data_IF_748212410617
#
_entry.id   IF_748212410617
#
_cell.length_a   1.000
_cell.length_b   1.000
_cell.length_c   1.000
_cell.angle_alpha   90.00
_cell.angle_beta   90.00
_cell.angle_gamma   90.00
#
_symmetry.space_group_name_H-M   'P 1'
#
loop_
_entity.id
_entity.type
_entity.pdbx_description
1 polymer ?
#
# COMPACT_ATOMS: atom_id res chain seq x y z
N UNK A 1 -9.77 -20.41 -18.01
CA UNK A 1 -8.00 -20.90 -18.12
C UNK A 1 -7.80 -22.10 -18.65
N UNK A 2 -8.14 -23.59 -17.54
CA UNK A 2 -7.88 -24.86 -18.34
C UNK A 2 -8.93 -25.52 -19.43
N UNK A 3 -10.06 -24.82 -18.96
CA UNK A 3 -11.13 -25.50 -20.41
C UNK A 3 -10.72 -24.58 -21.66
N UNK A 4 -10.22 -23.49 -21.67
CA UNK A 4 -9.99 -23.18 -23.44
C UNK A 4 -8.04 -23.14 -23.95
N UNK A 5 -7.30 -24.27 -22.86
CA UNK A 5 -6.37 -24.67 -23.10
C UNK A 5 -6.72 -26.35 -23.36
N UNK A 6 -7.73 -26.70 -23.68
CA UNK A 6 -7.82 -28.38 -23.40
C UNK A 6 -7.54 -29.17 -22.34
N UNK A 7 -7.47 -28.17 -21.66
CA UNK A 7 -6.72 -29.48 -20.03
C UNK A 7 -8.26 -30.36 -19.55
N UNK A 8 -8.11 -31.59 -19.43
CA UNK A 8 -9.20 -31.97 -18.90
C UNK A 8 -9.46 -32.02 -17.19
N UNK A 9 -10.46 -31.96 -16.98
CA UNK A 9 -10.81 -31.78 -15.50
C UNK A 9 -10.22 -32.84 -14.76
N UNK A 10 -9.21 -32.64 -13.94
CA UNK A 10 -8.59 -33.87 -12.93
C UNK A 10 -9.47 -33.99 -12.06
N UNK A 11 -10.03 -34.48 -11.47
CA UNK A 11 -11.22 -34.55 -10.01
C UNK A 11 -9.77 -33.71 -8.29
N UNK A 12 -8.70 -33.83 -9.08
CA UNK A 12 -7.86 -33.22 -8.13
C UNK A 12 -7.95 -31.69 -7.68
N UNK A 13 -8.37 -30.88 -9.07
CA UNK A 13 -8.92 -29.65 -8.99
C UNK A 13 -10.27 -29.35 -8.85
N UNK A 14 -10.34 -28.34 -7.61
CA UNK A 14 -11.49 -27.68 -7.38
C UNK A 14 -12.25 -26.79 -8.79
N UNK A 15 -13.56 -26.67 -9.09
CA UNK A 15 -13.99 -25.86 -10.44
C UNK A 15 -14.46 -24.60 -10.40
N UNK A 16 -13.84 -24.33 -8.78
CA UNK A 16 -13.69 -22.46 -8.73
C UNK A 16 -12.25 -22.42 -8.90
N UNK A 17 -11.30 -23.25 -9.52
CA UNK A 17 -9.83 -22.62 -9.80
C UNK A 17 -9.54 -22.97 -11.14
N UNK A 18 -10.68 -23.84 -11.63
CA UNK A 18 -10.30 -24.37 -13.02
C UNK A 18 -11.04 -23.56 -13.68
N UNK A 19 -12.08 -22.84 -13.52
CA UNK A 19 -12.64 -21.88 -13.87
C UNK A 19 -12.26 -20.41 -14.61
N UNK A 20 -11.07 -20.20 -13.71
CA UNK A 20 -10.42 -18.30 -13.21
C UNK A 20 -10.27 -17.99 -14.65
N UNK A 21 -10.44 -16.95 -14.69
CA UNK A 21 -10.26 -16.23 -16.22
C UNK A 21 -8.91 -15.97 -15.87
N UNK A 22 -8.18 -15.59 -17.08
CA UNK A 22 -6.32 -15.74 -17.21
C UNK A 22 -6.37 -14.17 -15.91
N UNK A 23 -6.54 -13.40 -15.91
CA UNK A 23 -6.14 -12.29 -15.43
C UNK A 23 -6.38 -12.64 -13.77
N UNK A 24 -6.94 -13.37 -12.85
CA UNK A 24 -6.79 -14.03 -11.54
C UNK A 24 -5.83 -15.14 -11.59
N UNK A 25 -5.33 -15.77 -12.70
CA UNK A 25 -4.21 -16.72 -12.01
C UNK A 25 -3.03 -15.90 -12.02
N UNK A 26 -2.85 -14.53 -13.44
CA UNK A 26 -1.73 -13.57 -13.38
C UNK A 26 -1.12 -13.04 -12.31
N UNK A 27 -2.81 -11.96 -11.10
CA UNK A 27 -2.54 -12.37 -10.10
C UNK A 27 -2.04 -13.24 -9.26
N UNK A 28 -2.65 -14.34 -9.14
CA UNK A 28 -2.19 -15.54 -8.07
C UNK A 28 -0.28 -15.72 -8.33
N UNK A 29 -0.27 -15.73 -9.60
CA UNK A 29 0.94 -16.07 -10.02
C UNK A 29 2.42 -14.82 -9.17
N UNK A 30 1.41 -13.29 -9.86
CA UNK A 30 2.61 -12.50 -9.10
C UNK A 30 2.42 -11.85 -7.30
N UNK A 31 1.05 -12.53 -6.87
CA UNK A 31 0.66 -12.50 -5.79
C UNK A 31 2.17 -13.44 -4.93
N UNK A 32 1.87 -14.55 -5.40
CA UNK A 32 3.02 -15.97 -4.86
C UNK A 32 4.76 -15.37 -5.07
N UNK A 33 4.58 -14.96 -5.89
CA UNK A 33 6.38 -14.21 -6.12
C UNK A 33 6.73 -12.78 -5.61
N UNK A 34 5.60 -12.10 -5.24
CA UNK A 34 5.53 -11.09 -4.41
C UNK A 34 5.61 -11.43 -2.53
N UNK A 35 5.38 -12.42 -2.36
CA UNK A 35 5.08 -12.84 -0.95
C UNK A 35 6.30 -13.45 -1.07
N UNK A 36 7.02 -14.52 -1.74
CA UNK A 36 7.83 -15.09 -1.64
C UNK A 36 9.23 -14.42 -2.18
N UNK A 37 9.66 -13.26 -2.03
CA UNK A 37 10.46 -12.74 -2.94
C UNK A 37 11.03 -11.70 -1.07
N UNK A 38 9.40 -10.97 -0.25
CA UNK A 38 9.61 -10.56 0.30
C UNK A 38 10.17 -11.50 1.61
N UNK A 39 9.73 -12.70 1.68
CA UNK A 39 9.99 -13.65 2.61
C UNK A 39 11.79 -13.94 2.11
N UNK A 40 11.89 -13.97 1.30
CA UNK A 40 13.61 -14.41 0.99
C UNK A 40 14.38 -13.35 1.35
N UNK A 41 14.27 -12.39 1.28
CA UNK A 41 14.05 -10.73 1.31
C UNK A 41 14.47 -10.91 3.20
N UNK A 42 13.57 -10.96 3.61
CA UNK A 42 13.85 -10.90 4.89
C UNK A 42 14.83 -11.88 5.36
N UNK A 43 14.69 -13.26 5.65
CA UNK A 43 15.66 -14.08 5.63
C UNK A 43 16.91 -13.66 5.47
N UNK A 44 17.13 -13.57 4.19
CA UNK A 44 19.13 -12.58 3.80
C UNK A 44 18.98 -11.71 4.98
N UNK A 45 18.10 -10.37 5.12
CA UNK A 45 18.79 -9.11 6.58
C UNK A 45 18.75 -10.00 8.35
N UNK A 46 18.02 -11.24 7.85
CA UNK A 46 18.12 -11.81 9.03
C UNK A 46 19.52 -12.53 9.29
N UNK A 47 20.15 -13.09 8.03
CA UNK A 47 21.14 -14.10 8.36
C UNK A 47 22.20 -13.21 8.36
N UNK A 48 22.61 -11.98 7.16
CA UNK A 48 23.62 -10.98 7.27
C UNK A 48 23.34 -10.47 9.00
N UNK A 49 22.70 -10.04 9.38
CA UNK A 49 22.58 -9.42 10.69
C UNK A 49 23.24 -10.21 11.77
N UNK A 50 22.45 -11.29 11.85
CA UNK A 50 23.30 -12.54 12.74
C UNK A 50 24.66 -12.98 12.73
N UNK A 51 25.34 -12.75 11.43
CA UNK A 51 26.70 -13.31 11.27
C UNK A 51 27.25 -12.06 11.34
N UNK A 52 26.99 -11.03 11.16
CA UNK A 52 27.48 -9.53 11.90
C UNK A 52 27.13 -9.58 13.56
N UNK A 53 26.68 -10.25 14.53
CA UNK A 53 26.05 -10.34 15.92
C UNK A 53 25.43 -8.94 15.74
N UNK A 54 24.74 -8.28 15.28
CA UNK A 54 23.99 -7.26 15.20
C UNK A 54 22.56 -7.70 15.28
N UNK A 55 21.52 -6.52 16.16
CA UNK A 55 20.01 -7.12 16.70
C UNK A 55 19.27 -7.11 14.81
N UNK A 56 18.52 -8.56 15.63
CA UNK A 56 17.80 -8.93 14.17
C UNK A 56 16.11 -8.32 14.29
N UNK A 57 15.99 -7.83 15.81
CA UNK A 57 14.88 -6.60 15.74
C UNK A 57 14.60 -5.58 15.28
N UNK A 58 15.55 -4.90 15.16
CA UNK A 58 15.44 -3.23 14.54
C UNK A 58 15.21 -3.26 13.25
N UNK A 59 15.59 -4.45 12.31
CA UNK A 59 15.22 -4.52 11.09
C UNK A 59 13.46 -4.78 10.94
N UNK A 60 12.56 -5.33 12.12
CA UNK A 60 11.62 -6.30 11.87
C UNK A 60 10.97 -5.08 12.31
N UNK A 61 10.82 -3.74 13.06
CA UNK A 61 10.29 -3.02 13.63
C UNK A 61 10.15 -1.83 11.85
N UNK A 62 11.16 -1.78 11.69
CA UNK A 62 11.27 -0.70 10.07
C UNK A 62 9.93 -1.79 9.06
N UNK A 63 9.56 -2.84 9.03
CA UNK A 63 8.57 -3.57 8.49
C UNK A 63 6.85 -3.32 8.90
N UNK A 64 6.94 -3.01 10.50
CA UNK A 64 5.91 -2.47 10.90
C UNK A 64 4.94 -1.16 10.05
N UNK A 65 5.47 -0.29 9.75
CA UNK A 65 4.62 0.87 8.95
C UNK A 65 3.96 0.12 7.52
N UNK A 66 4.41 -0.33 6.94
CA UNK A 66 4.23 -1.32 5.75
C UNK A 66 3.00 -2.17 6.47
N UNK A 67 3.45 -3.08 7.02
CA UNK A 67 2.14 -4.02 7.34
C UNK A 67 1.35 -2.97 7.65
N UNK A 68 0.86 -2.38 8.73
CA UNK A 68 0.42 -1.32 9.41
C UNK A 68 -0.82 -0.45 8.17
N UNK A 69 -0.38 -0.11 7.21
CA UNK A 69 -0.71 0.41 5.78
C UNK A 69 -1.63 -0.88 5.05
N UNK A 70 -0.63 -1.73 4.85
CA UNK A 70 -1.81 -3.09 4.36
C UNK A 70 -3.33 -3.45 5.18
N UNK A 71 -2.82 -3.90 6.58
CA UNK A 71 -4.21 -4.27 7.02
C UNK A 71 -5.08 -2.74 7.12
N UNK A 72 -4.97 -1.78 7.15
CA UNK A 72 -5.25 -0.72 7.01
C UNK A 72 -6.41 -0.55 5.83
N UNK A 73 -5.89 -1.02 4.64
CA UNK A 73 -5.86 -0.72 3.27
C UNK A 73 -7.51 -2.12 3.04
N UNK A 74 -6.83 -3.55 3.41
CA UNK A 74 -7.33 -4.46 3.47
C UNK A 74 -8.72 -4.46 4.36
N UNK A 75 -8.67 -4.14 5.60
CA UNK A 75 -9.77 -3.50 6.31
C UNK A 75 -11.34 -2.92 5.77
N UNK A 76 -10.61 -1.75 5.38
CA UNK A 76 -11.27 -0.60 4.55
C UNK A 76 -12.03 -1.48 3.30
N UNK A 77 -11.43 -1.93 2.70
CA UNK A 77 -11.96 -2.72 1.20
C UNK A 77 -12.96 -3.69 2.15
N UNK A 78 -12.46 -4.32 2.59
CA UNK A 78 -13.64 -5.31 3.14
C UNK A 78 -14.95 -4.73 3.79
N UNK A 79 -14.81 -3.83 4.57
CA UNK A 79 -15.59 -3.23 4.97
C UNK A 79 -16.62 -2.26 4.51
N UNK A 80 -16.20 -2.20 2.99
CA UNK A 80 -16.76 -1.28 2.08
C UNK A 80 -16.59 -1.57 0.49
N UNK A 81 -17.65 -2.68 0.72
CA UNK A 81 -17.94 -3.61 -1.09
C UNK A 81 -17.96 -2.82 -2.15
N UNK A 82 -18.91 -1.40 -2.00
CA UNK A 82 -19.11 -0.35 -2.81
C UNK A 82 -17.77 -0.02 -3.42
N UNK A 83 -16.63 0.82 -3.21
CA UNK A 83 -15.76 0.44 -3.27
C UNK A 83 -14.85 -0.26 -4.07
N UNK A 84 -14.87 -1.42 -3.74
CA UNK A 84 -14.14 -2.49 -4.57
C UNK A 84 -14.75 -2.85 -5.54
N UNK A 85 -16.11 -2.99 -5.76
CA UNK A 85 -16.49 -3.03 -6.64
C UNK A 85 -16.65 -1.98 -8.23
N UNK A 86 -16.69 -0.70 -7.64
CA UNK A 86 -17.48 0.40 -8.29
C UNK A 86 -15.75 1.74 -8.48
N UNK A 87 -15.21 1.93 -7.47
CA UNK A 87 -14.40 2.98 -7.43
C UNK A 87 -12.98 2.11 -7.27
N UNK A 88 -12.58 0.91 -7.50
CA UNK A 88 -11.19 -0.07 -7.72
C UNK A 88 -10.08 1.15 -7.64
N UNK A 89 -9.87 1.91 -9.05
CA UNK A 89 -9.06 2.59 -9.78
C UNK A 89 -8.67 3.60 -8.84
N UNK A 90 -9.37 4.66 -8.79
CA UNK A 90 -9.18 5.77 -8.18
C UNK A 90 -8.17 5.19 -6.50
N UNK A 91 -8.99 4.37 -5.44
CA UNK A 91 -8.48 3.63 -4.47
C UNK A 91 -6.76 3.36 -4.28
N UNK A 92 -6.86 2.81 -5.71
CA UNK A 92 -5.40 1.76 -6.25
C UNK A 92 -4.40 3.06 -6.16
N UNK A 93 -4.82 4.36 -7.13
CA UNK A 93 -4.23 5.08 -6.94
C UNK A 93 -3.66 5.90 -5.82
N UNK A 94 -4.77 5.69 -4.87
CA UNK A 94 -4.58 6.50 -4.07
C UNK A 94 -3.17 5.65 -2.94
N UNK A 95 -3.78 4.00 -2.74
CA UNK A 95 -2.86 3.68 -2.17
C UNK A 95 -1.13 3.30 -2.61
N UNK A 96 -1.48 2.91 -4.09
CA UNK A 96 -0.43 3.72 -4.29
C UNK A 96 0.83 4.84 -4.34
N UNK A 97 -0.22 6.40 -4.07
CA UNK A 97 0.40 7.39 -3.75
C UNK A 97 0.80 7.19 -2.38
N UNK A 98 0.46 6.31 -1.61
CA UNK A 98 0.84 6.28 -0.17
C UNK A 98 2.23 5.61 0.10
N UNK A 99 2.20 4.57 -0.56
CA UNK A 99 3.65 3.29 -0.51
C UNK A 99 4.46 4.53 -1.79
N UNK A 100 4.05 4.78 -2.50
CA UNK A 100 5.46 5.83 -3.16
C UNK A 100 5.74 6.94 -2.17
N UNK A 101 5.01 7.40 -1.68
CA UNK A 101 5.87 8.26 -0.83
C UNK A 101 6.61 8.14 0.99
N UNK A 102 5.69 6.65 1.22
CA UNK A 102 6.20 5.99 2.08
C UNK A 102 8.39 5.34 1.91
N UNK A 103 8.07 5.03 0.33
CA UNK A 103 9.32 4.90 0.26
C UNK A 103 10.32 6.15 -0.62
N UNK A 104 9.46 6.67 -0.76
CA UNK A 104 10.40 7.93 -1.04
C UNK A 104 11.35 8.44 -0.01
N UNK A 105 10.37 8.93 1.39
CA UNK A 105 11.21 8.93 2.44
C UNK A 105 11.72 8.24 2.96
N UNK A 106 11.92 6.73 2.92
CA UNK A 106 12.74 5.09 3.48
C UNK A 106 14.38 6.18 2.72
N UNK A 107 14.47 6.39 1.17
CA UNK A 107 15.21 6.80 0.12
C UNK A 107 16.05 8.14 1.02
N UNK A 108 15.05 8.68 1.10
CA UNK A 108 15.54 9.91 1.69
C UNK A 108 16.77 10.06 3.10
N UNK A 109 15.86 9.80 3.60
CA UNK A 109 16.10 9.12 5.22
C UNK A 109 17.48 8.34 5.12
N UNK A 110 17.71 7.19 4.50
CA UNK A 110 18.95 6.48 4.04
C UNK A 110 19.96 7.31 3.30
N UNK A 111 19.46 8.46 1.93
CA UNK A 111 20.54 9.37 1.54
C UNK A 111 21.33 10.66 2.68
N UNK A 112 20.26 10.92 3.16
CA UNK A 112 20.80 12.07 4.23
C UNK A 112 21.29 11.57 5.78
N UNK A 113 20.92 10.34 5.66
CA UNK A 113 21.70 9.03 7.14
C UNK A 113 20.91 9.76 8.40
N UNK A 114 19.81 9.99 8.22
CA UNK A 114 18.41 10.45 9.50
C UNK A 114 18.27 9.19 9.82
N UNK A 115 17.48 9.46 10.74
CA UNK A 115 16.71 8.42 11.65
C UNK A 115 15.44 7.44 10.51
N UNK A 116 15.08 6.12 10.09
CA UNK A 116 14.31 5.81 9.50
C UNK A 116 12.97 6.33 10.06
N UNK A 117 12.07 6.26 8.55
CA UNK A 117 10.82 7.16 8.77
C UNK A 117 9.36 6.10 8.69
N UNK A 118 8.61 5.90 10.57
CA UNK A 118 8.18 5.07 10.93
C UNK A 118 6.98 5.76 10.78
N UNK A 119 6.57 7.41 10.32
CA UNK A 119 5.00 7.57 10.62
C UNK A 119 4.86 7.89 8.75
N UNK A 120 3.67 7.33 8.51
CA UNK A 120 3.12 8.22 6.82
C UNK A 120 2.13 8.69 7.15
N UNK A 121 2.14 10.28 7.15
CA UNK A 121 1.03 10.75 7.46
C UNK A 121 -0.42 10.84 6.64
N UNK A 122 0.05 10.61 5.24
CA UNK A 122 -1.04 9.86 4.52
C UNK A 122 -1.90 8.30 4.81
N UNK A 123 -1.52 7.98 6.04
CA UNK A 123 -2.30 6.53 6.38
C UNK A 123 -3.32 7.39 7.70
N UNK A 124 -3.08 8.66 8.24
CA UNK A 124 -4.48 9.23 9.18
C UNK A 124 -5.56 9.25 8.15
N UNK A 125 -5.89 9.82 6.72
CA UNK A 125 -7.34 9.64 6.31
C UNK A 125 -7.35 8.49 6.57
N UNK A 126 -6.60 7.15 5.85
CA UNK A 126 -7.40 6.01 5.72
C UNK A 126 -7.59 5.81 7.13
N UNK A 127 -6.60 5.73 8.40
CA UNK A 127 -6.75 5.32 9.45
C UNK A 127 -8.89 5.80 9.76
N UNK A 128 -8.78 7.40 9.39
CA UNK A 128 -10.02 7.62 9.65
C UNK A 128 -11.39 6.81 9.12
N UNK A 129 -11.19 6.75 7.85
CA UNK A 129 -12.17 6.06 7.00
C UNK A 129 -11.97 4.90 7.51
N UNK A 130 -11.29 3.84 7.61
CA UNK A 130 -11.24 2.50 8.64
C UNK A 130 -12.34 2.62 10.14
N UNK A 131 -12.12 3.52 10.60
CA UNK A 131 -12.54 3.48 11.68
C UNK A 131 -13.90 3.87 11.98
N UNK A 132 -14.31 5.27 10.93
CA UNK A 132 -15.84 5.49 10.54
C UNK A 132 -16.71 4.10 9.88
N UNK A 133 -15.74 3.43 9.30
CA UNK A 133 -16.88 2.39 8.88
C UNK A 133 -16.81 1.11 9.53
N UNK A 134 -15.97 0.90 10.68
CA UNK A 134 -15.78 -0.24 11.35
C UNK A 134 -17.03 0.44 12.69
N UNK A 135 -16.48 1.88 13.21
CA UNK A 135 -17.65 1.80 14.56
C UNK A 135 -19.06 1.69 14.78
N UNK A 136 -20.09 1.74 13.25
CA UNK A 136 -21.44 1.59 13.26
C UNK A 136 -21.58 0.33 13.53
N UNK A 137 -20.85 -0.45 12.89
CA UNK A 137 -20.54 -2.17 12.67
C UNK A 137 -20.24 -3.12 14.05
N UNK A 138 -19.52 -2.26 14.97
CA UNK A 138 -19.36 -2.18 16.29
C UNK A 138 -19.93 -2.05 17.64
N UNK A 139 -21.33 -1.38 16.95
CA UNK A 139 -22.08 -0.98 17.87
C UNK A 139 -21.64 -0.11 18.73
N UNK A 140 -20.46 0.89 18.11
CA UNK A 140 -20.06 2.42 18.88
C UNK A 140 -21.36 2.91 18.80
N UNK A 141 -21.59 4.43 19.68
CA UNK A 141 -22.87 5.29 19.09
C UNK A 141 -21.66 6.52 18.00
N UNK A 142 -20.99 6.03 17.29
CA UNK A 142 -21.04 6.58 16.41
C UNK A 142 -21.51 6.93 15.02
N UNK A 143 -22.39 7.84 14.53
CA UNK A 143 -23.09 7.85 13.16
C UNK A 143 -23.13 7.54 11.90
N UNK A 144 -21.27 7.13 12.14
CA UNK A 144 -20.79 7.00 10.82
C UNK A 144 -21.14 8.03 9.97
N UNK A 145 -19.76 9.00 9.30
CA UNK A 145 -20.34 10.21 8.69
C UNK A 145 -20.33 9.77 7.14
N UNK A 146 -19.58 8.99 6.51
CA UNK A 146 -19.34 8.53 5.90
C UNK A 146 -20.52 7.55 4.90
N UNK A 147 -21.37 7.05 5.90
CA UNK A 147 -22.72 6.42 6.10
C UNK A 147 -23.46 6.43 4.65
N UNK A 148 -23.29 7.06 3.45
CA UNK A 148 -23.92 7.08 2.19
C UNK A 148 -22.34 6.68 1.03
N UNK A 149 -22.95 6.11 0.30
CA UNK A 149 -22.06 6.02 -0.76
C UNK A 149 -21.75 6.67 -1.67
N UNK A 150 -21.97 7.94 -2.13
CA UNK A 150 -21.81 9.06 -2.63
C UNK A 150 -20.34 10.02 -1.60
N UNK A 151 -20.83 10.03 -0.50
CA UNK A 151 -19.79 10.54 0.68
C UNK A 151 -18.19 9.33 0.75
N UNK A 152 -18.91 8.31 0.94
CA UNK A 152 -17.32 7.43 0.64
C UNK A 152 -16.64 7.80 -0.87
N UNK A 153 -17.35 7.97 -2.33
CA UNK A 153 -16.59 7.90 -3.41
C UNK A 153 -15.98 9.51 -2.94
N UNK A 154 -16.67 10.37 -2.79
CA UNK A 154 -16.32 11.81 -2.76
C UNK A 154 -14.82 11.75 -2.14
N UNK A 155 -15.31 11.29 -0.49
CA UNK A 155 -13.85 10.59 0.87
C UNK A 155 -12.93 10.00 -0.31
N UNK A 156 -12.98 8.96 -0.99
CA UNK A 156 -11.89 8.40 -1.85
C UNK A 156 -11.24 9.81 -2.61
N UNK A 157 -12.03 10.23 -3.46
CA UNK A 157 -11.40 11.33 -4.81
C UNK A 157 -10.50 12.00 -3.89
N UNK A 158 -11.26 12.63 -3.02
CA UNK A 158 -10.49 13.97 -1.61
C UNK A 158 -9.34 13.39 -1.02
N UNK A 159 -9.09 11.98 -0.59
CA UNK A 159 -7.97 11.49 -0.34
C UNK A 159 -7.05 11.55 -0.95
N UNK A 160 -7.62 10.69 -2.52
CA UNK A 160 -6.08 10.53 -3.99
C UNK A 160 -5.95 11.99 -4.25
N UNK A 161 -6.68 13.55 -4.23
CA UNK A 161 -6.33 14.80 -4.47
C UNK A 161 -5.43 15.14 -3.17
N UNK A 162 -5.83 14.89 -1.57
CA UNK A 162 -4.79 14.94 -0.77
C UNK A 162 -3.35 14.14 -0.89
N UNK A 163 -3.14 12.97 -1.18
CA UNK A 163 -2.55 12.36 -1.42
C UNK A 163 -1.36 12.56 -2.17
N UNK A 164 -1.97 13.03 -3.48
CA UNK A 164 -1.58 13.92 -4.96
C UNK A 164 -0.37 14.96 -4.42
N UNK A 165 -1.20 16.30 -3.80
CA UNK A 165 -0.87 17.11 -2.93
C UNK A 165 0.33 17.31 -2.45
N UNK A 166 0.22 16.22 -1.30
CA UNK A 166 1.65 15.65 -0.28
C UNK A 166 2.59 14.90 -0.88
N UNK A 167 2.50 14.46 -1.61
CA UNK A 167 3.30 13.43 -2.68
C UNK A 167 4.06 14.59 -3.49
N UNK A 168 3.27 15.44 -4.29
CA UNK A 168 3.96 16.71 -5.48
C UNK A 168 4.37 17.48 -4.24
N UNK A 169 3.92 17.76 -3.48
CA UNK A 169 5.08 19.05 -2.86
C UNK A 169 5.99 18.17 -1.99
N UNK A 170 6.08 17.35 -1.83
CA UNK A 170 7.36 16.03 -1.51
C UNK A 170 8.33 16.15 -2.70
N UNK A 171 7.52 15.64 -3.68
CA UNK A 171 8.76 15.21 -4.59
C UNK A 171 9.22 16.83 -4.86
N UNK A 172 8.63 18.09 -5.48
CA UNK A 172 9.22 19.39 -5.56
C UNK A 172 10.23 19.79 -4.56
N UNK A 173 10.29 19.67 -3.24
CA UNK A 173 11.41 19.92 -2.05
C UNK A 173 12.34 19.27 -2.59
N UNK A 174 12.11 18.00 -2.95
CA UNK A 174 13.59 16.86 -2.55
C UNK A 174 13.76 17.40 -4.12
N UNK A 175 13.47 17.60 -5.67
CA UNK A 175 14.05 17.65 -6.74
C UNK A 175 14.64 19.58 -6.31
N UNK A 176 13.91 20.21 -6.07
CA UNK A 176 14.67 21.80 -5.74
C UNK A 176 15.66 21.84 -4.77
N UNK A 177 15.84 21.00 -3.60
CA UNK A 177 16.95 21.22 -2.73
C UNK A 177 17.91 20.34 -4.01
N UNK A 178 17.79 19.43 -4.31
CA UNK A 178 18.94 18.17 -4.83
C UNK A 178 19.52 19.47 -6.06
N UNK A 179 18.81 20.69 -7.00
CA UNK A 179 18.86 21.43 -7.78
C UNK A 179 19.73 22.14 -7.52
N UNK A 180 19.59 22.75 -5.86
CA UNK A 180 20.16 23.97 -5.23
C UNK A 180 21.37 23.13 -4.60
N UNK A 181 21.62 22.18 -4.36
CA UNK A 181 22.53 21.49 -4.08
C UNK A 181 24.36 20.91 -4.78
N UNK A 182 23.16 20.69 -5.92
CA UNK A 182 24.23 20.25 -7.28
C UNK A 182 24.53 21.46 -8.21
N UNK A 183 24.00 22.75 -8.01
CA UNK A 183 23.82 24.19 -9.03
C UNK A 183 23.37 23.89 -10.41
N UNK A 184 22.70 23.15 -10.28
CA UNK A 184 21.63 22.70 -11.34
C UNK A 184 20.68 23.12 -11.71
N UNK A 185 20.59 24.54 -12.09
CA UNK A 185 19.81 25.42 -12.63
C UNK A 185 18.71 25.00 -13.69
N UNK A 186 17.21 24.57 -12.76
CA UNK A 186 16.32 24.37 -13.37
C UNK A 186 14.88 25.23 -13.46
N UNK A 187 15.09 25.79 -12.09
CA UNK A 187 13.57 26.77 -11.76
C UNK A 187 14.09 28.67 -11.52
N UNK A 188 15.26 28.73 -12.10
CA UNK A 188 15.74 30.30 -12.09
C UNK A 188 14.49 30.78 -13.50
N UNK A 189 13.61 30.88 -13.59
CA UNK A 189 13.15 32.14 -14.44
C UNK A 189 11.50 32.55 -14.05
#
# INVERSE_FOLDING_TARGET
MMPTMGVPQIALIPDHIYNLPFTSWYLIYGGFLLLFSTVMSIMNVIDVRRKRGQSTLQPLLGLLPVAAAWTLIISYLHLNPIILNHHLVPFSLFVGVINAYSVGRMIIAHLVKTEFPYQNVLLFPLLFAVFDSAAPKMGWPWPGYLGDSTNQVAFVFGCLGLGLGVYGSFVYDVITTICDYLDILVLDN
#
